data_IF_271219550395
#
_entry.id   IF_271219550395
#
_cell.length_a   1.000
_cell.length_b   1.000
_cell.length_c   1.000
_cell.angle_alpha   90.00
_cell.angle_beta   90.00
_cell.angle_gamma   90.00
#
_symmetry.space_group_name_H-M   'P 1'
#
loop_
_entity.id
_entity.type
_entity.pdbx_description
1 polymer ?
#
# COMPACT_ATOMS: atom_id res chain seq x y z
N UNK A 1 29.32 -36.59 -54.19
CA UNK A 1 29.75 -35.37 -53.67
C UNK A 1 28.69 -34.89 -52.79
N UNK A 2 28.75 -34.61 -51.53
CA UNK A 2 27.98 -34.23 -50.15
C UNK A 2 29.13 -34.38 -49.26
N UNK A 3 29.76 -33.05 -48.83
CA UNK A 3 30.55 -32.29 -48.19
C UNK A 3 29.61 -31.18 -47.42
N UNK A 4 29.59 -32.01 -46.15
CA UNK A 4 28.69 -30.70 -44.92
C UNK A 4 29.80 -29.87 -44.34
N UNK A 5 29.28 -28.78 -44.37
CA UNK A 5 30.44 -27.67 -43.72
C UNK A 5 29.74 -27.32 -42.42
N UNK A 6 30.11 -28.10 -41.58
CA UNK A 6 29.46 -27.75 -40.33
C UNK A 6 29.87 -25.92 -39.87
N UNK A 7 29.28 -24.65 -40.14
CA UNK A 7 29.75 -23.52 -39.49
C UNK A 7 30.13 -23.39 -38.32
N UNK A 8 31.48 -23.39 -37.80
CA UNK A 8 32.05 -22.70 -36.50
C UNK A 8 31.22 -21.40 -36.25
N UNK A 9 30.80 -21.84 -34.86
CA UNK A 9 29.95 -20.46 -34.25
C UNK A 9 30.94 -19.36 -33.83
N UNK A 10 30.58 -18.09 -34.30
CA UNK A 10 31.73 -17.16 -34.35
C UNK A 10 31.27 -16.69 -32.85
N UNK A 11 32.69 -16.42 -32.42
CA UNK A 11 32.90 -16.25 -30.95
C UNK A 11 32.80 -14.40 -30.24
N UNK A 12 32.69 -14.02 -31.62
CA UNK A 12 33.08 -12.26 -31.78
C UNK A 12 31.05 -11.56 -31.43
N UNK A 13 30.35 -12.41 -31.98
CA UNK A 13 28.97 -11.85 -31.76
C UNK A 13 28.72 -11.53 -30.27
N UNK A 14 28.91 -12.73 -29.68
CA UNK A 14 28.31 -12.80 -28.07
C UNK A 14 29.51 -11.29 -27.13
N UNK A 15 30.77 -11.02 -27.64
CA UNK A 15 31.52 -10.46 -26.77
C UNK A 15 30.56 -8.78 -27.19
N UNK A 16 30.57 -8.45 -28.15
CA UNK A 16 29.33 -7.51 -28.73
C UNK A 16 28.43 -7.06 -27.97
N UNK A 17 28.13 -8.42 -27.91
CA UNK A 17 26.70 -8.10 -27.32
C UNK A 17 26.62 -7.94 -25.39
N UNK A 18 27.54 -8.88 -25.00
CA UNK A 18 27.72 -8.36 -23.27
C UNK A 18 28.13 -6.76 -23.06
N UNK A 19 29.07 -6.57 -24.20
CA UNK A 19 29.38 -4.82 -23.91
C UNK A 19 28.20 -3.67 -24.31
N UNK A 20 27.79 -4.35 -25.06
CA UNK A 20 26.15 -3.36 -25.40
C UNK A 20 25.56 -3.34 -24.22
N UNK A 21 24.84 -4.54 -23.64
CA UNK A 21 24.14 -4.56 -22.80
C UNK A 21 24.94 -4.22 -21.17
N UNK A 22 26.19 -4.38 -20.79
CA UNK A 22 26.52 -4.13 -19.65
C UNK A 22 26.75 -1.98 -19.90
N UNK A 23 26.75 -1.83 -21.10
CA UNK A 23 26.98 -0.45 -21.47
C UNK A 23 25.45 0.73 -21.38
N UNK A 24 24.29 -0.39 -21.80
CA UNK A 24 22.78 0.07 -21.75
C UNK A 24 22.42 0.17 -20.45
N UNK A 25 22.97 -1.14 -19.77
CA UNK A 25 22.50 -1.31 -18.24
C UNK A 25 23.37 0.02 -17.20
N UNK A 26 24.09 0.32 -17.45
CA UNK A 26 25.11 1.35 -16.91
C UNK A 26 24.38 2.42 -17.25
N UNK A 27 24.00 3.02 -18.55
CA UNK A 27 23.17 3.96 -18.76
C UNK A 27 21.78 4.19 -17.93
N UNK A 28 21.11 3.16 -17.98
CA UNK A 28 19.73 3.21 -17.51
C UNK A 28 19.64 3.22 -15.74
N UNK A 29 21.06 2.98 -15.33
CA UNK A 29 21.75 3.21 -13.67
C UNK A 29 22.05 4.36 -13.27
N UNK A 30 22.58 4.91 -14.39
CA UNK A 30 22.74 6.53 -14.55
C UNK A 30 21.52 7.35 -14.58
N UNK A 31 20.55 6.84 -15.48
CA UNK A 31 19.62 7.50 -15.20
C UNK A 31 18.46 7.44 -14.45
N UNK A 32 18.37 6.55 -13.73
CA UNK A 32 17.63 6.15 -12.63
C UNK A 32 18.58 7.03 -11.63
N UNK A 33 19.39 6.90 -11.36
CA UNK A 33 20.04 8.04 -10.37
C UNK A 33 19.98 8.99 -10.04
N UNK A 34 19.83 9.39 -11.51
CA UNK A 34 19.53 11.04 -12.25
C UNK A 34 17.86 11.47 -11.46
N UNK A 35 17.18 10.11 -12.18
CA UNK A 35 15.66 10.47 -11.64
C UNK A 35 15.58 10.57 -9.60
N UNK A 36 16.25 9.65 -9.28
CA UNK A 36 16.69 9.51 -7.48
C UNK A 36 16.81 10.91 -6.98
N UNK A 37 17.75 11.62 -7.96
CA UNK A 37 18.31 12.95 -7.34
C UNK A 37 17.38 14.29 -7.80
N UNK A 38 17.03 14.08 -9.00
CA UNK A 38 15.99 14.86 -9.57
C UNK A 38 14.23 15.03 -8.79
N UNK A 39 13.93 13.30 -8.33
CA UNK A 39 12.84 13.61 -7.60
C UNK A 39 13.61 14.01 -5.73
N UNK A 40 14.52 13.60 -5.09
CA UNK A 40 15.01 14.37 -4.25
C UNK A 40 15.39 15.85 -4.25
N UNK A 41 15.32 16.32 -5.24
CA UNK A 41 15.74 17.73 -5.17
C UNK A 41 14.16 18.29 -5.57
N UNK A 42 13.56 17.71 -5.77
CA UNK A 42 11.91 18.31 -6.22
C UNK A 42 10.99 17.98 -4.80
N UNK A 43 11.43 17.28 -3.97
CA UNK A 43 11.36 16.54 -2.54
C UNK A 43 11.76 17.65 -1.88
N UNK A 44 13.09 17.98 -1.72
CA UNK A 44 13.54 19.35 -1.08
C UNK A 44 13.16 20.73 -1.64
N UNK A 45 13.03 21.18 -2.48
CA UNK A 45 12.29 22.33 -3.17
C UNK A 45 10.80 22.42 -2.29
N UNK A 46 10.38 21.14 -2.04
CA UNK A 46 8.65 21.23 -1.10
C UNK A 46 9.10 21.32 0.13
N UNK A 47 10.18 21.20 0.78
CA UNK A 47 10.58 21.07 2.00
C UNK A 47 11.12 23.16 2.49
N UNK A 48 10.34 23.08 3.11
CA UNK A 48 10.52 25.03 3.67
C UNK A 48 11.42 24.80 4.73
N UNK A 49 12.02 25.98 5.12
CA UNK A 49 12.89 25.84 5.80
C UNK A 49 12.40 26.51 7.18
N UNK A 50 11.89 25.96 8.81
CA UNK A 50 11.40 26.44 9.92
C UNK A 50 12.00 27.49 10.31
N UNK A 51 11.69 28.08 11.46
CA UNK A 51 12.32 29.19 11.86
C UNK A 51 13.73 28.80 12.38
N UNK A 52 13.61 27.59 13.07
CA UNK A 52 15.19 26.85 13.52
C UNK A 52 15.89 26.55 12.40
N UNK A 53 15.86 27.23 11.03
CA UNK A 53 16.78 26.89 9.90
C UNK A 53 17.05 25.29 9.75
N UNK A 54 15.91 24.50 10.13
CA UNK A 54 15.78 23.10 9.96
C UNK A 54 14.59 23.06 8.63
N UNK A 55 15.13 21.82 7.69
CA UNK A 55 13.89 21.06 7.09
C UNK A 55 13.20 21.18 7.26
N UNK A 56 11.40 21.93 7.02
CA UNK A 56 10.08 20.88 7.83
C UNK A 56 9.43 20.33 7.11
N UNK A 57 8.87 19.18 7.78
CA UNK A 57 8.35 17.97 8.20
C UNK A 57 7.42 18.26 7.41
N UNK A 58 6.62 17.41 6.33
CA UNK A 58 5.48 17.42 5.38
C UNK A 58 4.63 16.50 6.02
N UNK A 59 3.51 16.63 6.52
CA UNK A 59 2.03 15.81 6.98
C UNK A 59 1.07 16.08 6.37
N UNK A 60 0.34 14.92 6.25
CA UNK A 60 -1.22 14.96 5.94
C UNK A 60 -2.26 15.27 7.03
N UNK A 61 -2.97 16.01 6.74
CA UNK A 61 -4.27 16.72 8.10
C UNK A 61 -5.17 15.22 7.81
N UNK A 62 -5.98 15.02 8.86
CA UNK A 62 -7.06 14.12 8.16
C UNK A 62 -8.08 14.78 9.65
N UNK A 63 -8.57 16.17 9.13
CA UNK A 63 -9.96 16.72 10.03
C UNK A 63 -10.61 16.75 8.88
N UNK A 64 -12.10 16.91 9.27
CA UNK A 64 -13.09 16.97 7.92
C UNK A 64 -12.71 17.86 7.35
N UNK A 65 -12.61 19.36 7.70
CA UNK A 65 -12.00 20.50 6.62
C UNK A 65 -11.19 20.70 5.91
N UNK A 66 -10.12 19.67 5.96
CA UNK A 66 -8.79 19.57 5.53
C UNK A 66 -8.43 18.19 5.26
N UNK A 67 -8.97 17.20 4.83
CA UNK A 67 -8.75 15.97 5.03
C UNK A 67 -7.85 15.41 3.62
N UNK A 68 -7.12 14.89 3.58
CA UNK A 68 -5.93 14.63 2.90
C UNK A 68 -4.79 15.91 2.72
N UNK A 69 -5.07 16.77 2.76
CA UNK A 69 -4.25 18.26 2.82
C UNK A 69 -3.03 17.87 3.50
N UNK A 70 -1.97 18.52 2.75
CA UNK A 70 -0.45 18.22 3.26
C UNK A 70 -0.39 19.64 4.20
N UNK A 71 0.59 19.45 5.06
CA UNK A 71 0.89 20.88 5.45
C UNK A 71 2.66 20.60 6.53
N UNK A 72 3.08 21.33 6.09
CA UNK A 72 4.28 21.34 6.98
C UNK A 72 4.62 21.77 8.36
N UNK A 73 5.52 21.40 8.68
CA UNK A 73 5.86 21.81 10.46
C UNK A 73 7.34 21.76 10.77
N UNK A 74 7.44 22.32 11.90
CA UNK A 74 9.14 22.08 12.14
C UNK A 74 9.33 20.90 13.22
N UNK A 75 10.12 20.22 12.58
CA UNK A 75 10.41 18.78 12.89
C UNK A 75 10.39 18.60 14.19
N UNK A 76 11.40 19.29 14.86
CA UNK A 76 11.21 19.29 16.38
C UNK A 76 10.51 20.02 17.86
N UNK A 77 9.22 20.88 16.76
CA UNK A 77 8.39 21.69 17.57
C UNK A 77 8.94 22.69 18.30
N UNK A 78 9.97 22.91 18.09
CA UNK A 78 11.15 24.05 18.89
C UNK A 78 9.98 25.78 18.33
N UNK A 79 9.53 25.63 17.27
CA UNK A 79 8.95 26.83 16.85
C UNK A 79 7.51 26.50 16.04
N UNK A 80 6.88 27.74 16.06
CA UNK A 80 5.57 27.86 15.45
C UNK A 80 5.72 27.61 13.90
N UNK A 81 6.85 27.28 13.41
CA UNK A 81 6.32 27.27 12.30
C UNK A 81 5.31 25.97 11.45
N UNK A 82 4.29 26.76 10.86
CA UNK A 82 3.05 25.99 10.39
C UNK A 82 3.20 26.57 8.82
N UNK A 83 2.74 25.70 7.56
CA UNK A 83 2.45 26.30 6.49
C UNK A 83 1.60 25.42 5.55
N UNK A 84 0.42 25.30 4.65
CA UNK A 84 -0.24 24.45 4.11
C UNK A 84 0.67 24.36 2.41
N UNK A 85 0.93 23.13 2.24
CA UNK A 85 2.31 22.61 1.10
C UNK A 85 0.45 22.60 0.04
N UNK A 86 -0.45 22.52 0.22
CA UNK A 86 -1.22 21.94 -0.93
C UNK A 86 -2.80 23.51 -0.33
N UNK A 87 -3.10 23.81 -2.20
CA UNK A 87 -4.33 25.02 -2.18
C UNK A 87 -5.49 24.05 -0.99
N UNK A 88 -6.15 25.15 -0.63
CA UNK A 88 -7.32 24.84 0.24
C UNK A 88 -7.74 24.16 -0.95
N UNK A 89 -8.95 22.98 -0.32
CA UNK A 89 -9.70 22.03 -0.72
C UNK A 89 -11.18 23.07 -1.41
N UNK A 90 -11.44 22.59 -2.27
CA UNK A 90 -12.64 23.38 -3.00
C UNK A 90 -13.92 23.16 -2.33
N UNK A 91 -14.82 23.97 -2.29
CA UNK A 91 -16.15 23.77 -1.18
C UNK A 91 -16.45 22.39 -1.27
N UNK A 92 -16.56 21.74 -2.87
CA UNK A 92 -17.43 20.66 -3.26
C UNK A 92 -16.70 18.98 -2.27
N UNK A 93 -14.96 19.32 -2.15
CA UNK A 93 -14.32 18.22 -1.76
C UNK A 93 -14.62 18.22 -0.11
N UNK A 94 -14.38 19.97 0.57
CA UNK A 94 -14.52 19.69 2.12
C UNK A 94 -16.42 19.23 2.76
N UNK A 95 -17.26 18.71 2.06
CA UNK A 95 -18.22 18.53 2.56
C UNK A 95 -18.48 17.21 1.68
N UNK A 96 -17.54 16.71 0.42
CA UNK A 96 -17.58 15.07 0.05
C UNK A 96 -16.88 14.63 0.98
N UNK A 97 -15.88 14.46 1.06
CA UNK A 97 -14.85 13.94 1.42
C UNK A 97 -15.40 13.44 2.58
N UNK A 98 -15.52 13.96 4.21
CA UNK A 98 -15.75 13.73 5.12
C UNK A 98 -17.20 12.69 5.17
N UNK A 99 -18.30 13.52 4.04
CA UNK A 99 -19.63 12.38 3.87
C UNK A 99 -19.05 11.50 3.70
N UNK A 100 -18.04 10.75 2.66
CA UNK A 100 -17.29 9.86 2.45
C UNK A 100 -17.27 8.76 4.04
N UNK A 101 -16.29 8.83 4.31
CA UNK A 101 -15.67 8.81 5.57
C UNK A 101 -16.48 8.34 6.51
N UNK A 102 -17.58 9.39 6.55
CA UNK A 102 -18.87 8.44 7.57
C UNK A 102 -19.33 7.58 7.15
N UNK A 103 -19.72 7.55 5.63
CA UNK A 103 -20.11 6.38 5.37
C UNK A 103 -19.24 4.96 5.00
N UNK A 104 -18.15 5.05 4.81
CA UNK A 104 -17.19 4.02 5.17
C UNK A 104 -17.19 3.63 6.71
N UNK A 105 -17.34 4.23 7.33
CA UNK A 105 -17.19 3.86 9.20
C UNK A 105 -18.45 3.39 9.28
N UNK A 106 -19.69 3.60 9.07
CA UNK A 106 -20.90 2.96 9.58
C UNK A 106 -21.15 1.73 8.55
N UNK A 107 -20.53 1.66 7.31
CA UNK A 107 -20.89 0.11 6.38
C UNK A 107 -19.45 -0.74 7.06
N UNK A 108 -18.50 -0.24 7.32
CA UNK A 108 -17.83 -1.20 8.39
C UNK A 108 -18.03 -1.57 9.35
N UNK A 109 -18.52 -0.51 10.77
CA UNK A 109 -19.78 -1.08 11.26
C UNK A 109 -20.67 -1.84 11.19
N UNK A 110 -21.25 -1.90 10.08
CA UNK A 110 -22.44 -2.54 10.27
C UNK A 110 -21.99 -4.12 9.49
N UNK A 111 -20.88 -4.35 8.71
CA UNK A 111 -20.26 -5.51 8.41
C UNK A 111 -19.49 -6.82 9.81
N UNK A 112 -19.14 -5.47 10.71
CA UNK A 112 -18.97 -6.25 11.85
C UNK A 112 -19.88 -7.14 12.62
N UNK A 113 -21.16 -6.32 13.05
CA UNK A 113 -22.08 -6.70 13.09
C UNK A 113 -22.18 -7.87 12.99
N UNK A 114 -22.30 -8.05 11.28
CA UNK A 114 -23.04 -9.07 10.44
C UNK A 114 -22.16 -10.10 10.61
N UNK A 115 -20.77 -9.54 10.40
CA UNK A 115 -20.12 -10.89 10.84
C UNK A 115 -19.78 -11.23 12.14
N UNK A 116 -20.41 -10.57 13.66
CA UNK A 116 -19.99 -11.20 14.62
C UNK A 116 -21.65 -12.26 15.14
N UNK A 117 -22.96 -11.83 14.15
CA UNK A 117 -24.10 -12.93 13.93
C UNK A 117 -23.72 -13.57 13.37
N UNK A 118 -23.11 -13.71 12.19
CA UNK A 118 -22.65 -15.07 11.23
C UNK A 118 -22.14 -15.98 12.32
N UNK A 119 -20.79 -15.63 12.81
CA UNK A 119 -19.92 -16.20 13.59
C UNK A 119 -20.77 -17.19 15.11
N UNK A 120 -21.72 -16.17 15.40
CA UNK A 120 -22.67 -16.95 16.74
C UNK A 120 -23.30 -17.86 15.94
N UNK A 121 -24.07 -17.37 15.11
CA UNK A 121 -24.87 -18.58 14.34
C UNK A 121 -24.44 -20.32 14.01
N UNK A 122 -23.09 -19.66 13.32
CA UNK A 122 -22.03 -20.68 12.83
C UNK A 122 -21.65 -21.72 13.53
N UNK A 123 -21.49 -21.07 14.93
CA UNK A 123 -20.90 -21.64 16.09
C UNK A 123 -22.35 -22.26 16.53
N UNK A 124 -23.28 -21.96 16.99
CA UNK A 124 -24.67 -22.15 17.70
C UNK A 124 -24.68 -23.97 16.28
N UNK A 125 -24.78 -23.47 15.13
CA UNK A 125 -24.89 -24.76 13.99
C UNK A 125 -24.01 -25.82 14.18
N UNK A 126 -22.98 -25.49 14.16
CA UNK A 126 -21.76 -26.84 14.72
C UNK A 126 -22.10 -27.29 16.01
N UNK A 127 -22.33 -26.40 17.10
CA UNK A 127 -22.19 -27.38 18.30
C UNK A 127 -23.70 -27.95 18.62
N UNK A 128 -24.79 -27.77 17.54
CA UNK A 128 -26.19 -28.26 17.44
C UNK A 128 -25.72 -29.44 16.53
N UNK A 129 -24.73 -29.63 15.40
CA UNK A 129 -24.23 -30.70 14.58
C UNK A 129 -23.46 -31.99 15.85
N UNK A 130 -22.83 -31.31 16.60
CA UNK A 130 -22.21 -32.16 17.45
C UNK A 130 -22.90 -32.84 18.57
N UNK A 131 -23.66 -32.41 19.05
CA UNK A 131 -24.44 -32.65 20.01
C UNK A 131 -25.73 -33.58 19.52
N UNK A 132 -25.71 -33.80 17.93
CA UNK A 132 -27.24 -34.44 17.34
C UNK A 132 -26.35 -35.55 16.76
N UNK A 133 -25.27 -35.56 16.39
CA UNK A 133 -23.90 -36.92 16.66
C UNK A 133 -23.85 -37.61 17.54
N UNK A 134 -23.60 -36.95 18.53
CA UNK A 134 -23.25 -37.60 20.13
C UNK A 134 -24.32 -38.03 20.58
N UNK A 135 -25.59 -37.82 20.50
CA UNK A 135 -27.15 -38.17 21.02
C UNK A 135 -27.27 -39.60 19.80
N UNK A 136 -26.74 -39.77 18.85
CA UNK A 136 -27.37 -40.40 17.67
C UNK A 136 -26.12 -42.00 18.07
N UNK A 137 -25.08 -41.39 18.15
CA UNK A 137 -24.02 -42.29 18.84
C UNK A 137 -24.49 -43.25 19.83
N UNK A 138 -24.90 -42.23 20.95
CA UNK A 138 -25.43 -42.70 22.23
C UNK A 138 -26.78 -43.73 21.58
N UNK A 139 -27.81 -43.38 21.43
CA UNK A 139 -28.89 -43.84 20.75
C UNK A 139 -28.57 -45.43 20.35
N UNK A 140 -27.69 -45.52 19.38
CA UNK A 140 -27.09 -46.79 18.89
C UNK A 140 -26.17 -47.50 19.72
N UNK A 141 -26.03 -47.08 20.79
CA UNK A 141 -24.70 -47.98 21.50
C UNK A 141 -25.74 -48.48 22.76
N UNK A 142 -26.79 -47.95 23.58
CA UNK A 142 -27.73 -48.11 24.06
C UNK A 142 -29.00 -49.08 23.34
N UNK A 143 -29.14 -49.08 21.91
CA UNK A 143 -30.11 -50.15 21.41
C UNK A 143 -29.05 -51.81 21.08
N UNK A 144 -27.82 -51.42 20.85
CA UNK A 144 -27.08 -52.95 20.89
C UNK A 144 -26.83 -53.03 22.37
N UNK A 145 -26.76 -52.65 23.16
CA UNK A 145 -26.92 -53.51 24.57
C UNK A 145 -28.29 -53.64 25.33
#
# INVERSE_FOLDING_TARGET
>A
MLDSAEGKPDKQTGESDVEQFATESCKCLEEAHHMLLDTDRRLQAQLQHCNCNKYAVVHTSWTDTNGGRRFAHCPDFECDYFRWVDAPLCTRARIIIPGLTRRIDMLEGEMRTLEAINNKVEKMNTWSLYFLLILTSWIMISCWF
#
